data_IF_299080457450
#
_entry.id   IF_299080457450
#
_cell.length_a   1.000
_cell.length_b   1.000
_cell.length_c   1.000
_cell.angle_alpha   90.00
_cell.angle_beta   90.00
_cell.angle_gamma   90.00
#
_symmetry.space_group_name_H-M   'P 1'
#
loop_
_entity.id
_entity.type
_entity.pdbx_description
1 polymer ?
#
# COMPACT_ATOMS: atom_id res chain seq x y z
N UNK A 1 -23.26 -0.53 27.04
CA UNK A 1 -21.61 -1.33 26.43
C UNK A 1 -21.94 -1.54 25.29
N UNK A 2 -20.93 -1.53 24.69
CA UNK A 2 -20.39 -1.23 23.51
C UNK A 2 -21.23 -1.44 21.82
N UNK A 3 -21.98 -0.31 21.77
CA UNK A 3 -21.79 -0.81 20.27
C UNK A 3 -21.19 -0.30 19.19
N UNK A 4 -19.76 -0.69 18.89
CA UNK A 4 -18.98 -0.45 17.97
C UNK A 4 -19.42 -0.81 16.79
N UNK A 5 -20.32 -0.15 16.01
CA UNK A 5 -20.41 0.09 14.67
C UNK A 5 -18.91 -0.76 13.54
N UNK A 6 -18.80 -1.61 13.15
CA UNK A 6 -17.52 -2.51 12.65
C UNK A 6 -17.40 -1.83 11.39
N UNK A 7 -17.25 0.16 11.50
CA UNK A 7 -16.06 0.22 10.14
C UNK A 7 -15.72 -0.46 9.09
N UNK A 8 -16.06 -1.18 8.42
CA UNK A 8 -15.35 -2.06 7.18
C UNK A 8 -14.47 -1.27 6.86
N UNK A 9 -12.96 -1.79 7.28
CA UNK A 9 -11.66 -1.13 7.39
C UNK A 9 -11.20 -1.24 5.57
N UNK A 10 -10.75 -0.27 5.20
CA UNK A 10 -10.40 -0.03 3.44
C UNK A 10 -9.31 -1.22 3.54
N UNK A 11 -8.96 -1.96 2.90
CA UNK A 11 -7.49 -2.72 3.23
C UNK A 11 -6.51 -2.52 1.96
N UNK A 12 -6.60 -1.40 1.17
CA UNK A 12 -6.55 -0.59 -0.19
C UNK A 12 -5.80 0.84 0.59
N UNK A 13 -4.60 1.26 -0.20
CA UNK A 13 -4.25 2.64 -0.21
C UNK A 13 -4.03 3.07 -1.34
N UNK A 14 -4.10 4.04 -1.75
CA UNK A 14 -3.94 4.99 -3.06
C UNK A 14 -2.15 4.85 -2.61
N UNK A 15 -2.07 5.40 -4.08
CA UNK A 15 -0.08 5.23 -4.26
C UNK A 15 0.29 6.30 -3.15
N UNK A 16 -0.35 7.74 -3.08
CA UNK A 16 0.26 8.74 -2.65
C UNK A 16 -0.04 8.62 -0.97
N UNK A 17 -0.93 7.56 -0.43
CA UNK A 17 -0.83 7.30 1.16
C UNK A 17 0.28 6.18 1.44
N UNK A 18 0.36 5.36 0.32
CA UNK A 18 1.47 4.25 0.09
C UNK A 18 2.57 4.81 0.57
N UNK A 19 2.87 6.27 -0.35
CA UNK A 19 4.23 6.93 0.15
C UNK A 19 4.56 7.73 1.11
N UNK A 20 3.04 8.48 1.88
CA UNK A 20 3.30 8.57 3.43
C UNK A 20 3.59 7.36 4.16
N UNK A 21 3.32 6.44 4.23
CA UNK A 21 3.17 5.21 4.97
C UNK A 21 5.12 4.90 4.77
N UNK A 22 5.73 4.73 3.93
CA UNK A 22 6.61 4.98 3.45
C UNK A 22 7.70 5.62 3.80
N UNK A 23 7.33 6.97 3.89
CA UNK A 23 8.25 8.13 4.04
C UNK A 23 9.32 8.51 2.68
N UNK A 24 8.32 8.00 1.87
CA UNK A 24 9.04 8.44 -0.06
C UNK A 24 8.28 9.39 -0.44
N UNK A 25 8.65 9.96 -1.36
CA UNK A 25 8.14 10.72 -2.22
C UNK A 25 7.05 10.14 -3.11
N UNK A 26 6.29 10.89 -3.78
CA UNK A 26 5.18 10.27 -4.39
C UNK A 26 5.76 9.46 -6.12
N UNK A 27 6.61 10.30 -6.53
CA UNK A 27 7.20 9.47 -7.96
C UNK A 27 7.68 8.18 -7.52
N UNK A 28 8.57 8.51 -6.56
CA UNK A 28 9.33 7.13 -5.87
C UNK A 28 8.35 6.14 -6.09
N UNK A 29 7.42 6.45 -5.53
CA UNK A 29 6.08 5.00 -5.35
C UNK A 29 5.85 4.83 -6.49
N UNK A 30 5.15 5.23 -7.25
CA UNK A 30 5.18 5.11 -8.89
C UNK A 30 6.31 4.58 -9.73
N UNK A 31 7.49 5.12 -9.32
CA UNK A 31 8.39 4.38 -9.71
C UNK A 31 8.94 2.82 -9.07
N UNK A 32 8.72 2.49 -7.58
CA UNK A 32 9.04 1.26 -6.82
C UNK A 32 7.69 0.18 -7.50
N UNK A 33 6.45 0.73 -8.15
CA UNK A 33 5.42 0.17 -8.22
C UNK A 33 5.94 -0.17 -9.88
N UNK A 34 6.55 0.29 -11.27
CA UNK A 34 6.70 0.37 -12.15
C UNK A 34 8.05 -0.79 -12.43
N UNK A 35 8.91 -0.49 -11.46
CA UNK A 35 9.72 -1.68 -10.63
C UNK A 35 9.34 -3.03 -10.30
N UNK A 36 8.32 -2.83 -9.50
CA UNK A 36 7.68 -4.19 -9.21
C UNK A 36 8.22 -4.20 -7.71
N UNK A 37 9.21 -3.09 -7.22
CA UNK A 37 9.61 -3.10 -5.63
C UNK A 37 8.14 -3.08 -4.91
N UNK A 38 7.37 -2.13 -5.09
CA UNK A 38 5.74 -2.08 -4.54
C UNK A 38 4.86 -2.58 -5.06
N UNK A 39 4.12 -3.37 -5.05
CA UNK A 39 2.72 -4.57 -5.08
C UNK A 39 1.97 -3.58 -5.15
N UNK A 40 1.29 -3.69 -6.37
CA UNK A 40 -0.06 -2.51 -6.38
C UNK A 40 -1.18 -2.93 -7.42
N UNK A 41 -2.42 -3.04 -7.10
CA UNK A 41 -3.13 -3.59 -8.14
C UNK A 41 -3.98 -2.32 -8.75
N UNK A 42 -4.38 -2.89 -10.04
CA UNK A 42 -5.05 -1.94 -10.96
C UNK A 42 -6.23 -1.95 -11.42
N UNK A 43 -7.29 -1.22 -10.62
CA UNK A 43 -9.02 -2.18 -10.51
C UNK A 43 -9.74 -0.79 -11.23
N UNK A 44 -9.76 -0.56 -12.90
CA UNK A 44 -10.16 0.32 -13.67
C UNK A 44 -9.48 1.29 -13.49
N UNK A 45 -9.70 2.54 -13.86
CA UNK A 45 -9.10 3.72 -13.32
C UNK A 45 -8.09 3.73 -11.98
N UNK A 46 -8.54 2.73 -11.33
CA UNK A 46 -8.17 3.16 -9.90
C UNK A 46 -6.44 2.38 -9.77
N UNK A 47 -5.31 2.58 -9.21
CA UNK A 47 -4.45 1.92 -8.40
C UNK A 47 -4.21 2.07 -7.33
N UNK A 48 -3.85 0.90 -6.76
CA UNK A 48 -4.41 0.89 -5.30
C UNK A 48 -3.16 -0.29 -5.01
N UNK A 49 -2.82 0.42 -3.84
CA UNK A 49 -1.93 -0.88 -3.02
C UNK A 49 -2.03 -1.32 -1.67
N UNK A 50 -2.18 -2.79 -1.62
CA UNK A 50 -2.72 -3.15 -0.51
C UNK A 50 -2.06 -3.38 0.70
N UNK A 51 -2.67 -2.95 1.74
CA UNK A 51 -2.07 -2.93 3.28
C UNK A 51 -1.15 -4.68 3.56
N UNK A 52 -1.63 -5.38 3.05
CA UNK A 52 -1.17 -6.59 3.59
C UNK A 52 0.28 -6.57 2.17
N UNK A 53 0.60 -5.54 1.64
CA UNK A 53 2.00 -5.78 0.69
C UNK A 53 2.76 -4.57 1.16
N UNK A 54 2.10 -3.58 2.19
CA UNK A 54 2.91 -2.43 2.42
C UNK A 54 3.35 -3.31 3.91
N UNK A 55 2.84 -4.30 4.51
CA UNK A 55 2.91 -4.45 6.22
C UNK A 55 4.23 -5.79 5.48
N UNK A 56 3.96 -6.48 4.42
CA UNK A 56 5.15 -7.18 4.25
C UNK A 56 6.15 -6.66 3.61
N UNK A 57 6.38 -5.41 3.06
CA UNK A 57 7.73 -4.81 2.51
C UNK A 57 8.58 -4.11 3.82
N UNK A 58 7.40 -3.68 5.05
CA UNK A 58 8.03 -3.00 6.25
C UNK A 58 8.67 -4.24 7.36
N UNK A 59 7.73 -5.47 6.74
CA UNK A 59 8.01 -6.60 7.75
C UNK A 59 9.59 -7.03 7.84
N UNK A 60 10.02 -6.78 6.52
CA UNK A 60 11.59 -7.14 5.65
C UNK A 60 11.52 -8.36 5.15
N UNK A 61 10.32 -8.95 5.15
CA UNK A 61 9.51 -10.26 4.71
C UNK A 61 10.11 -10.36 2.44
N UNK A 62 10.06 -8.98 2.04
CA UNK A 62 10.61 -8.88 0.41
C UNK A 62 11.72 -8.01 0.67
N UNK A 63 12.61 -8.56 1.30
CA UNK A 63 14.21 -8.18 1.50
C UNK A 63 14.84 -8.77 0.04
N UNK A 64 14.65 -8.31 -1.11
CA UNK A 64 15.38 -8.50 -2.36
C UNK A 64 16.86 -8.41 -1.86
N UNK A 65 16.93 -9.88 -1.95
CA UNK A 65 18.60 -9.94 -1.90
C UNK A 65 19.18 -9.44 -3.37
#
# INVERSE_FOLDING_TARGET
MNTSKQKRQRKTRSVAEAAQILGIGRNQAYDAIKKGELYAIRIGRRLVVPQVALDRLLSGADRAA
#
